data_IF_325516359910
#
_entry.id   IF_325516359910
#
_cell.length_a   1.000
_cell.length_b   1.000
_cell.length_c   1.000
_cell.angle_alpha   90.00
_cell.angle_beta   90.00
_cell.angle_gamma   90.00
#
_symmetry.space_group_name_H-M   'P 1'
#
loop_
_entity.id
_entity.type
_entity.pdbx_description
1 polymer ?
#
# COMPACT_ATOMS: atom_id res chain seq x y z
N UNK A 1 -15.42 -15.89 10.19
CA UNK A 1 -16.67 -17.09 9.49
C UNK A 1 -16.16 -16.94 7.98
N UNK A 2 -16.16 -15.40 7.14
CA UNK A 2 -15.91 -15.15 5.79
C UNK A 2 -14.59 -15.63 4.83
N UNK A 3 -13.25 -15.40 6.13
CA UNK A 3 -12.23 -15.78 6.00
C UNK A 3 -12.26 -17.33 5.70
N UNK A 4 -12.78 -18.09 7.29
CA UNK A 4 -12.87 -19.64 6.53
C UNK A 4 -14.07 -20.68 5.61
N UNK A 5 -14.88 -19.61 5.47
CA UNK A 5 -15.69 -20.16 4.27
C UNK A 5 -15.14 -19.93 3.22
N UNK A 6 -13.91 -19.19 2.61
CA UNK A 6 -12.76 -18.99 1.49
C UNK A 6 -12.23 -19.55 1.26
N UNK A 7 -11.66 -20.37 2.64
CA UNK A 7 -10.67 -21.71 2.87
C UNK A 7 -11.36 -22.90 2.91
N UNK A 8 -12.93 -23.13 3.23
CA UNK A 8 -13.67 -24.01 2.63
C UNK A 8 -13.97 -24.36 1.31
N UNK A 9 -13.64 -23.17 0.42
CA UNK A 9 -14.46 -23.19 -0.96
C UNK A 9 -13.21 -23.07 -1.79
N UNK A 10 -12.14 -23.76 -0.73
CA UNK A 10 -10.68 -24.40 -1.85
C UNK A 10 -10.98 -25.24 -2.77
N UNK A 11 -11.94 -26.03 -2.90
CA UNK A 11 -12.33 -27.47 -3.62
C UNK A 11 -13.16 -26.71 -5.03
N UNK A 12 -13.50 -25.59 -4.81
CA UNK A 12 -14.92 -25.30 -5.82
C UNK A 12 -14.55 -24.29 -6.85
N UNK A 13 -13.71 -23.44 -6.60
CA UNK A 13 -13.29 -22.03 -7.28
C UNK A 13 -12.64 -22.56 -8.03
N UNK A 14 -11.68 -22.88 -8.24
CA UNK A 14 -10.41 -23.82 -9.06
C UNK A 14 -10.96 -23.63 -10.83
N UNK A 15 -12.16 -23.36 -11.43
CA UNK A 15 -12.84 -22.91 -12.81
C UNK A 15 -13.15 -21.37 -13.18
N UNK A 16 -13.57 -20.74 -12.10
CA UNK A 16 -13.23 -19.07 -12.29
C UNK A 16 -12.25 -18.31 -12.18
N UNK A 17 -11.03 -18.70 -12.93
CA UNK A 17 -10.02 -18.14 -13.28
C UNK A 17 -9.41 -17.00 -12.62
N UNK A 18 -9.74 -16.63 -11.65
CA UNK A 18 -9.46 -15.27 -11.15
C UNK A 18 -9.01 -15.09 -9.70
N UNK A 19 -9.29 -16.28 -8.86
CA UNK A 19 -8.26 -16.48 -7.64
C UNK A 19 -7.70 -18.00 -7.52
N UNK A 20 -6.06 -17.53 -7.83
CA UNK A 20 -5.01 -18.40 -7.93
C UNK A 20 -4.51 -18.88 -6.52
N UNK A 21 -4.95 -19.32 -5.77
CA UNK A 21 -4.43 -19.94 -4.56
C UNK A 21 -3.36 -21.26 -4.85
N UNK A 22 -1.79 -20.84 -4.77
CA UNK A 22 -1.06 -21.74 -4.85
C UNK A 22 -0.59 -22.56 -3.09
N UNK A 23 -0.23 -23.56 -3.00
CA UNK A 23 -0.10 -24.42 -1.95
C UNK A 23 1.64 -24.44 -2.45
N UNK A 24 2.39 -23.47 -2.05
CA UNK A 24 3.82 -23.43 -2.02
C UNK A 24 4.73 -24.59 -1.37
N UNK A 25 3.62 -25.28 -0.51
CA UNK A 25 4.45 -26.93 0.10
C UNK A 25 4.59 -27.81 -0.47
N UNK A 26 4.26 -27.91 -2.04
CA UNK A 26 4.04 -29.30 -2.95
C UNK A 26 4.22 -28.88 -4.34
N UNK A 27 4.99 -30.11 -4.66
CA UNK A 27 6.06 -29.70 -6.19
C UNK A 27 7.23 -29.44 -5.97
N UNK A 28 7.83 -28.72 -7.01
CA UNK A 28 9.13 -27.78 -7.33
C UNK A 28 9.02 -26.77 -6.61
N UNK A 29 9.50 -26.92 -5.32
CA UNK A 29 9.60 -25.42 -4.25
C UNK A 29 10.12 -24.04 -5.32
N UNK A 30 11.58 -24.09 -6.08
CA UNK A 30 11.81 -23.13 -6.71
C UNK A 30 11.07 -22.76 -7.69
N UNK A 31 10.35 -23.22 -8.54
CA UNK A 31 9.33 -22.92 -9.29
C UNK A 31 8.02 -22.45 -9.25
N UNK A 32 7.62 -22.43 -7.67
CA UNK A 32 6.64 -22.56 -6.85
C UNK A 32 7.20 -21.21 -6.41
N UNK A 33 8.43 -20.66 -6.06
CA UNK A 33 8.72 -19.51 -5.34
C UNK A 33 8.72 -18.15 -6.47
N UNK A 34 9.41 -18.76 -7.70
CA UNK A 34 9.27 -17.91 -9.03
C UNK A 34 8.48 -17.68 -9.50
N UNK A 35 7.25 -18.26 -8.97
CA UNK A 35 5.85 -18.22 -10.16
C UNK A 35 5.09 -17.48 -8.88
N UNK A 36 5.05 -17.38 -7.78
CA UNK A 36 4.60 -16.45 -6.72
C UNK A 36 5.19 -15.43 -6.78
N UNK A 37 6.61 -14.94 -6.82
CA UNK A 37 7.33 -13.86 -7.06
C UNK A 37 6.93 -13.10 -8.11
N UNK A 38 6.55 -13.41 -9.19
CA UNK A 38 6.38 -12.75 -10.73
C UNK A 38 5.62 -11.97 -10.37
N UNK A 39 4.06 -11.85 -9.77
CA UNK A 39 3.04 -11.21 -9.64
C UNK A 39 3.81 -10.09 -8.85
N UNK A 40 4.60 -10.21 -7.49
CA UNK A 40 4.83 -9.31 -6.49
C UNK A 40 5.81 -8.26 -7.44
N UNK A 41 6.79 -8.94 -8.34
CA UNK A 41 7.50 -8.13 -8.89
C UNK A 41 7.15 -7.22 -10.05
N UNK A 42 5.82 -7.45 -10.94
CA UNK A 42 4.68 -7.26 -11.52
C UNK A 42 4.31 -5.58 -10.63
N UNK A 43 4.03 -6.39 -9.58
CA UNK A 43 3.22 -5.29 -9.06
C UNK A 43 3.91 -4.17 -8.76
N UNK A 44 5.12 -4.31 -8.01
CA UNK A 44 6.64 -3.22 -7.79
C UNK A 44 6.93 -2.72 -9.00
N UNK A 45 7.22 -3.04 -10.18
CA UNK A 45 7.31 -2.37 -11.02
C UNK A 45 5.98 -1.51 -11.87
N UNK A 46 4.73 -1.99 -11.72
CA UNK A 46 3.57 -0.81 -12.02
C UNK A 46 3.62 -0.05 -10.38
N UNK A 47 3.81 -0.11 -9.70
CA UNK A 47 3.89 0.96 -8.95
C UNK A 47 5.03 2.23 -9.02
N UNK A 48 6.33 1.50 -9.48
CA UNK A 48 6.86 2.17 -9.90
C UNK A 48 6.68 3.69 -11.25
N UNK A 49 5.69 2.50 -12.38
CA UNK A 49 5.40 3.20 -13.61
C UNK A 49 4.33 4.22 -12.69
N UNK A 50 3.32 4.23 -11.98
CA UNK A 50 2.54 5.20 -11.68
C UNK A 50 3.00 6.47 -10.97
N UNK A 51 4.02 5.87 -10.13
CA UNK A 51 5.06 6.99 -9.17
C UNK A 51 5.94 7.75 -10.55
N UNK A 52 6.18 7.27 -11.53
CA UNK A 52 6.71 8.23 -12.56
C UNK A 52 5.95 9.06 -13.32
N UNK A 53 4.47 8.22 -13.42
CA UNK A 53 3.45 9.13 -14.32
C UNK A 53 2.94 10.51 -13.61
N UNK A 54 2.96 9.99 -12.45
CA UNK A 54 2.09 11.00 -11.45
C UNK A 54 3.50 12.44 -10.96
N UNK A 55 4.57 11.93 -11.54
CA UNK A 55 5.43 12.72 -11.18
C UNK A 55 5.84 13.89 -12.40
N UNK A 56 5.68 13.08 -13.29
CA UNK A 56 5.58 13.82 -14.71
C UNK A 56 4.44 14.93 -15.07
N UNK A 57 3.44 14.46 -14.51
CA UNK A 57 2.05 15.44 -14.74
C UNK A 57 2.18 16.48 -13.65
N UNK A 58 2.72 16.14 -12.64
CA UNK A 58 2.90 17.41 -11.49
C UNK A 58 3.87 18.16 -12.41
N UNK A 59 4.81 17.98 -12.88
CA UNK A 59 6.26 18.46 -13.30
C UNK A 59 5.76 19.19 -14.35
N UNK A 60 5.14 18.57 -15.35
CA UNK A 60 4.28 19.08 -15.79
C UNK A 60 3.56 20.36 -16.05
N UNK A 61 2.38 19.71 -14.92
CA UNK A 61 1.16 21.12 -14.87
C UNK A 61 1.62 21.89 -13.85
N UNK A 62 1.84 21.77 -13.16
CA UNK A 62 2.53 22.43 -12.09
C UNK A 62 3.62 23.61 -12.06
N UNK A 63 5.16 22.57 -12.91
CA UNK A 63 5.99 22.96 -12.64
C UNK A 63 7.06 22.85 -11.45
N UNK A 64 7.77 23.52 -11.30
CA UNK A 64 9.31 23.08 -10.64
C UNK A 64 8.85 23.10 -8.99
N UNK A 65 8.70 24.62 -8.38
CA UNK A 65 8.19 24.41 -7.51
C UNK A 65 6.97 23.23 -6.95
N UNK A 66 5.72 22.88 -7.76
CA UNK A 66 5.21 21.72 -6.85
C UNK A 66 6.04 20.34 -6.93
N UNK A 67 6.84 20.09 -8.24
CA UNK A 67 7.29 19.07 -8.25
C UNK A 67 8.90 19.11 -7.08
N UNK A 68 8.96 20.10 -6.89
CA UNK A 68 9.78 19.96 -5.48
C UNK A 68 9.35 19.84 -3.86
N UNK A 69 7.79 20.85 -4.14
CA UNK A 69 7.41 20.11 -2.93
C UNK A 69 6.94 18.38 -2.59
N UNK A 70 6.33 18.32 -4.04
CA UNK A 70 6.20 16.33 -4.06
C UNK A 70 6.92 16.06 -3.84
N UNK A 71 8.04 15.71 -4.24
CA UNK A 71 9.66 15.37 -4.25
C UNK A 71 10.18 15.37 -2.99
N UNK A 72 9.85 16.38 -2.01
CA UNK A 72 10.05 16.29 -0.31
C UNK A 72 9.77 15.69 -0.08
N UNK A 73 8.41 15.70 0.03
CA UNK A 73 7.25 14.78 1.00
C UNK A 73 7.22 13.94 0.40
N UNK A 74 7.68 13.10 -0.61
CA UNK A 74 8.12 11.63 -1.12
C UNK A 74 8.83 10.55 0.22
N UNK A 75 9.81 11.56 0.63
CA UNK A 75 10.89 11.07 1.60
C UNK A 75 9.99 10.93 3.08
N UNK A 76 9.63 11.75 3.12
CA UNK A 76 8.99 11.67 4.64
C UNK A 76 7.76 10.46 4.72
N UNK A 77 6.77 10.67 3.05
CA UNK A 77 5.67 9.55 2.97
C UNK A 77 6.58 7.62 3.11
N UNK A 78 7.57 7.86 2.52
CA UNK A 78 8.53 6.70 2.41
C UNK A 78 8.81 6.22 3.83
N UNK A 79 9.57 7.01 4.61
CA UNK A 79 9.70 6.55 5.74
C UNK A 79 8.71 6.18 7.06
N UNK A 80 7.11 6.85 6.76
CA UNK A 80 6.53 6.46 7.29
C UNK A 80 5.73 5.03 6.74
N UNK A 81 5.35 5.15 5.78
CA UNK A 81 4.91 3.94 4.65
C UNK A 81 6.18 2.61 5.13
N UNK A 82 7.08 3.06 5.52
CA UNK A 82 8.27 1.45 5.47
C UNK A 82 8.11 1.30 6.93
N UNK A 83 7.06 1.90 8.35
CA UNK A 83 6.49 1.59 9.12
C UNK A 83 5.62 0.18 9.12
N UNK A 84 4.79 0.91 8.12
CA UNK A 84 3.48 0.15 8.03
C UNK A 84 3.87 -1.44 7.27
N UNK A 85 4.81 -1.01 6.29
CA UNK A 85 5.30 -2.05 5.46
C UNK A 85 5.63 -3.66 6.32
N UNK A 86 6.82 -2.82 7.45
CA UNK A 86 7.54 -3.86 8.22
C UNK A 86 6.68 -5.02 8.83
N UNK A 87 5.51 -3.91 9.65
CA UNK A 87 4.55 -4.47 10.74
C UNK A 87 3.80 -4.86 9.53
N UNK A 88 3.28 -5.03 8.58
CA UNK A 88 2.08 -5.98 7.64
C UNK A 88 3.06 -7.11 7.17
N UNK A 89 4.47 -7.13 7.08
CA UNK A 89 5.27 -7.85 6.56
C UNK A 89 5.68 -8.92 7.61
N UNK A 90 5.82 -8.38 8.78
CA UNK A 90 6.17 -9.36 10.05
C UNK A 90 4.69 -9.99 10.25
N UNK A 91 3.32 -9.41 10.00
CA UNK A 91 2.29 -10.04 10.81
C UNK A 91 2.01 -10.84 9.62
N UNK A 92 2.45 -10.99 8.25
CA UNK A 92 2.08 -12.04 6.92
C UNK A 92 3.02 -13.49 7.02
N UNK A 93 4.38 -13.04 7.68
CA UNK A 93 4.64 -14.32 8.16
C UNK A 93 4.41 -14.80 9.00
N UNK A 94 3.56 -14.57 10.56
CA UNK A 94 2.78 -15.00 11.29
C UNK A 94 1.83 -16.11 10.82
N UNK A 95 1.07 -15.41 9.49
CA UNK A 95 -0.32 -15.78 9.65
C UNK A 95 0.13 -16.60 8.35
N UNK A 96 1.23 -16.68 7.65
CA UNK A 96 1.85 -17.79 6.74
C UNK A 96 2.57 -19.00 7.59
N UNK A 97 3.22 -18.77 9.10
CA UNK A 97 3.35 -20.41 10.07
C UNK A 97 2.32 -21.20 10.28
N UNK A 98 1.19 -19.96 10.90
CA UNK A 98 -0.51 -20.59 11.34
C UNK A 98 -0.95 -21.72 10.37
N UNK A 99 -1.16 -20.87 9.20
CA UNK A 99 -1.52 -21.49 8.23
C UNK A 99 -0.83 -22.70 7.75
N UNK A 100 -0.06 -22.56 7.51
CA UNK A 100 0.99 -24.10 7.76
C UNK A 100 0.93 -24.90 8.87
N UNK A 101 0.78 -24.61 10.13
CA UNK A 101 0.32 -25.58 10.99
C UNK A 101 -0.52 -26.07 11.04
N UNK A 102 -1.93 -25.07 10.10
CA UNK A 102 -3.36 -25.74 10.09
C UNK A 102 -4.12 -25.26 11.21
N UNK A 103 -3.05 -24.35 11.98
CA UNK A 103 -3.79 -23.65 13.43
C UNK A 103 -4.94 -22.57 12.89
N UNK A 104 -5.62 -23.07 12.48
CA UNK A 104 -6.91 -21.74 12.10
C UNK A 104 -7.27 -20.95 12.94
N UNK A 105 -7.51 -21.36 14.57
CA UNK A 105 -7.63 -20.93 15.55
C UNK A 105 -6.56 -19.34 15.81
N UNK A 106 -5.25 -19.89 15.90
CA UNK A 106 -4.45 -19.37 16.37
C UNK A 106 -4.15 -18.49 14.78
N UNK A 107 -4.72 -18.93 14.05
CA UNK A 107 -4.58 -17.68 12.87
C UNK A 107 -5.36 -16.61 12.40
N UNK A 108 -6.60 -17.22 13.21
CA UNK A 108 -7.87 -15.62 13.22
C UNK A 108 -7.43 -14.42 14.30
N UNK A 109 -6.98 -15.58 15.82
CA UNK A 109 -6.66 -14.49 16.50
C UNK A 109 -4.98 -13.44 16.05
N UNK A 110 -4.51 -13.74 15.62
CA UNK A 110 -3.26 -13.53 14.89
C UNK A 110 -3.35 -12.55 13.91
N UNK A 111 -4.45 -12.72 13.17
CA UNK A 111 -4.91 -11.97 12.04
C UNK A 111 -6.05 -10.12 12.97
N UNK A 112 -6.49 -10.90 14.08
CA UNK A 112 -6.90 -9.43 14.93
C UNK A 112 -6.42 -8.86 15.45
N UNK A 113 -5.59 -9.52 15.98
CA UNK A 113 -4.51 -8.30 16.99
C UNK A 113 -3.87 -8.21 16.27
N UNK A 114 -2.92 -8.26 15.00
CA UNK A 114 -2.26 -7.71 14.16
C UNK A 114 -2.83 -6.33 13.76
N UNK A 115 -4.50 -6.86 13.27
CA UNK A 115 -5.16 -5.94 12.45
C UNK A 115 -4.80 -4.67 13.60
N UNK A 116 -5.60 -4.80 15.18
CA UNK A 116 -5.67 -3.82 16.24
C UNK A 116 -4.10 -3.19 15.89
N UNK A 117 -3.29 -3.48 16.63
CA UNK A 117 -1.59 -3.44 16.91
C UNK A 117 -1.71 -2.51 15.81
N UNK A 118 -1.91 -2.43 14.50
CA UNK A 118 -1.00 -1.58 13.32
C UNK A 118 -1.90 -0.79 12.98
N UNK A 119 -3.37 -0.94 13.24
CA UNK A 119 -4.51 0.44 13.09
C UNK A 119 -4.56 0.94 14.78
N UNK A 120 -3.64 0.61 15.40
CA UNK A 120 -3.41 2.09 16.42
C UNK A 120 -2.08 2.38 16.16
N UNK A 121 -1.45 1.68 15.80
CA UNK A 121 0.23 2.52 15.40
C UNK A 121 -0.14 3.45 14.03
N UNK A 122 -0.48 3.06 13.28
CA UNK A 122 -1.01 3.85 12.02
C UNK A 122 -2.05 5.38 12.20
N UNK A 123 -2.48 5.10 13.42
CA UNK A 123 -3.81 6.13 14.09
C UNK A 123 -2.67 6.87 15.10
N UNK A 124 -2.07 6.41 15.76
CA UNK A 124 -0.94 7.22 16.80
C UNK A 124 -0.05 7.95 15.80
N UNK A 125 0.66 7.14 14.90
CA UNK A 125 1.28 8.17 13.72
C UNK A 125 0.99 8.95 12.43
N UNK A 126 -0.28 8.66 12.52
CA UNK A 126 -1.36 9.96 12.14
C UNK A 126 -1.64 10.66 12.88
N UNK A 127 -1.68 10.96 14.08
CA UNK A 127 -2.30 12.06 14.90
C UNK A 127 -0.79 12.81 15.17
N UNK A 128 0.31 12.17 15.58
CA UNK A 128 1.91 12.50 15.41
C UNK A 128 2.15 13.45 14.56
N UNK A 129 1.88 13.10 13.54
CA UNK A 129 2.56 13.83 12.09
C UNK A 129 1.45 14.91 11.81
N UNK A 130 0.52 15.12 12.04
CA UNK A 130 -0.53 16.24 11.97
C UNK A 130 -0.50 17.25 13.35
N UNK A 131 -0.07 16.83 14.37
CA UNK A 131 0.41 17.70 15.28
C UNK A 131 1.72 18.18 15.27
N UNK A 132 2.80 17.58 14.79
CA UNK A 132 4.13 18.33 14.42
C UNK A 132 4.18 18.27 13.25
N UNK A 133 3.45 18.55 12.13
CA UNK A 133 3.48 19.09 10.57
C UNK A 133 4.26 19.89 10.14
N UNK A 134 3.98 21.09 11.47
CA UNK A 134 4.47 22.24 11.34
C UNK A 134 6.07 22.55 11.68
N UNK A 135 6.34 21.95 12.75
CA UNK A 135 7.71 21.38 13.29
C UNK A 135 8.09 20.68 12.32
N UNK A 136 7.72 19.67 12.19
CA UNK A 136 8.52 18.97 10.78
C UNK A 136 9.12 19.70 9.65
N UNK A 137 8.20 20.19 9.35
CA UNK A 137 8.48 21.09 7.70
C UNK A 137 9.54 22.15 8.09
N UNK A 138 9.42 22.79 9.25
CA UNK A 138 10.90 24.01 9.62
C UNK A 138 12.12 22.92 9.44
N UNK A 139 11.86 21.69 10.30
CA UNK A 139 13.29 20.58 10.73
C UNK A 139 13.55 20.27 9.31
N UNK A 140 12.65 20.22 8.35
CA UNK A 140 13.40 19.87 7.23
C UNK A 140 13.97 21.21 6.30
N UNK A 141 13.26 22.26 7.11
CA UNK A 141 14.29 23.65 6.33
C UNK A 141 13.39 23.80 4.79
N UNK A 142 12.24 23.35 4.74
CA UNK A 142 11.56 23.55 4.14
C UNK A 142 11.20 25.37 3.08
N UNK A 143 11.68 25.65 1.91
CA UNK A 143 12.01 27.14 1.34
C UNK A 143 10.79 27.63 1.66
N UNK A 144 10.16 28.69 2.21
CA UNK A 144 9.05 29.31 2.33
C UNK A 144 8.04 29.53 0.95
N UNK A 145 8.71 29.37 0.00
CA UNK A 145 7.88 29.55 -1.70
C UNK A 145 7.23 28.43 -1.76
N UNK A 146 7.53 27.06 -1.61
CA UNK A 146 7.22 25.63 -0.99
C UNK A 146 6.28 25.18 0.50
N UNK A 147 6.41 25.92 0.60
CA UNK A 147 5.77 25.15 2.18
C UNK A 147 4.58 25.05 2.67
N UNK A 148 3.71 26.06 1.69
CA UNK A 148 2.13 26.33 1.87
C UNK A 148 1.89 24.73 1.44
N UNK A 149 2.43 24.68 -0.51
CA UNK A 149 1.90 23.58 -1.20
C UNK A 149 2.39 22.29 -0.43
N UNK A 150 3.62 22.14 0.03
CA UNK A 150 4.32 21.10 1.14
C UNK A 150 3.00 20.44 1.86
N UNK A 151 2.96 21.69 2.56
CA UNK A 151 1.81 21.90 3.88
C UNK A 151 0.58 20.88 3.82
N UNK A 152 -0.19 21.37 2.72
CA UNK A 152 -1.67 21.18 1.50
C UNK A 152 -1.73 19.76 1.08
N UNK A 153 -0.03 19.63 0.33
CA UNK A 153 -0.06 18.31 -0.10
C UNK A 153 -0.01 16.51 0.95
N UNK A 154 0.57 17.20 1.97
CA UNK A 154 0.78 16.29 3.32
C UNK A 154 -0.59 15.88 4.07
N UNK A 155 -1.05 17.50 4.61
CA UNK A 155 -2.51 17.10 4.89
C UNK A 155 -3.56 16.29 4.33
N UNK A 156 -3.50 15.89 2.98
CA UNK A 156 -4.33 15.59 2.39
C UNK A 156 -3.82 14.11 2.12
N UNK A 157 -2.36 13.74 2.09
CA UNK A 157 -2.00 12.44 1.70
C UNK A 157 -2.33 11.39 3.19
N UNK A 158 -2.12 12.22 3.84
CA UNK A 158 -1.74 11.94 5.73
C UNK A 158 -3.32 11.75 6.35
N UNK A 159 -4.58 12.17 5.76
CA UNK A 159 -5.98 11.38 5.89
C UNK A 159 -5.78 10.05 4.76
N UNK A 160 -5.07 10.15 3.83
CA UNK A 160 -5.34 8.73 3.36
C UNK A 160 -4.36 7.77 3.55
N UNK A 161 -3.48 8.06 4.81
CA UNK A 161 -2.96 6.81 5.55
C UNK A 161 -3.54 5.32 6.29
N UNK A 162 -4.83 5.51 6.65
CA UNK A 162 -5.40 4.94 6.49
C UNK A 162 -5.94 3.54 5.68
N UNK A 163 -6.44 4.05 4.83
CA UNK A 163 -6.48 3.43 3.46
C UNK A 163 -5.43 2.80 3.06
N UNK A 164 -4.17 3.28 3.07
CA UNK A 164 -3.06 3.00 2.48
C UNK A 164 -2.56 1.45 3.52
N UNK A 165 -2.79 1.81 4.75
CA UNK A 165 -2.25 1.05 5.50
C UNK A 165 -3.71 -0.59 5.59
N UNK A 166 -4.55 0.00 5.79
CA UNK A 166 -5.72 -1.44 5.00
C UNK A 166 -4.95 -2.09 3.56
N UNK A 167 -4.92 -1.63 2.74
CA UNK A 167 -4.65 -1.77 1.77
C UNK A 167 -3.05 -3.20 1.70
N UNK A 168 -2.00 -2.60 2.72
CA UNK A 168 -1.07 -3.31 2.40
C UNK A 168 -1.18 -4.56 3.88
N UNK A 169 -2.31 -4.42 4.81
CA UNK A 169 -2.19 -5.25 5.84
C UNK A 169 -3.36 -6.43 4.61
N UNK A 170 -4.06 -5.86 4.16
CA UNK A 170 -4.79 -7.05 3.48
C UNK A 170 -3.94 -7.74 2.15
N UNK A 171 -3.43 -7.09 1.26
CA UNK A 171 -1.79 -7.87 0.37
C UNK A 171 -0.96 -8.43 1.03
N UNK A 172 -0.92 -8.44 2.51
CA UNK A 172 -0.12 -8.72 3.11
C UNK A 172 -0.70 -10.10 3.32
N UNK A 173 -2.20 -10.42 3.79
CA UNK A 173 -2.77 -11.40 4.16
C UNK A 173 -2.97 -12.40 3.82
N UNK A 174 -3.10 -11.83 2.11
CA UNK A 174 -3.74 -12.18 0.76
C UNK A 174 -2.31 -12.82 0.28
N UNK A 175 -1.14 -12.71 0.60
CA UNK A 175 0.11 -13.31 -0.03
C UNK A 175 0.79 -14.31 1.09
N UNK A 176 0.32 -14.27 2.64
CA UNK A 176 0.29 -15.33 3.31
C UNK A 176 -0.51 -16.55 3.05
N UNK A 177 -1.99 -16.23 2.74
CA UNK A 177 -2.88 -17.76 1.98
C UNK A 177 -1.88 -18.23 0.56
N UNK A 178 -1.40 -17.38 0.13
CA UNK A 178 -0.70 -18.22 -1.49
C UNK A 178 -1.25 -17.60 -2.37
N UNK A 179 -1.80 -15.98 -1.95
CA UNK A 179 -2.33 -15.51 -3.31
C UNK A 179 -1.56 -13.90 -3.56
N UNK A 180 -0.93 -14.19 -4.53
CA UNK A 180 0.02 -12.81 -4.74
C UNK A 180 -0.28 -12.66 -5.90
N UNK A 181 -1.45 -12.64 -6.75
CA UNK A 181 -2.15 -12.18 -7.74
C UNK A 181 -3.26 -11.19 -7.55
N UNK A 182 -4.02 -11.29 -6.14
CA UNK A 182 -5.22 -10.76 -5.80
C UNK A 182 -4.53 -8.78 -5.72
N UNK A 183 -3.61 -8.88 -5.17
CA UNK A 183 -2.91 -7.75 -5.03
C UNK A 183 -2.59 -6.88 -5.84
N UNK A 184 -2.29 -7.38 -6.95
CA UNK A 184 -2.17 -6.84 -8.10
C UNK A 184 -2.60 -6.68 -8.86
N UNK A 185 -4.14 -6.91 -9.26
CA UNK A 185 -4.91 -6.46 -9.72
C UNK A 185 -5.61 -5.07 -8.98
N UNK A 186 -5.76 -5.51 -7.94
CA UNK A 186 -5.69 -4.25 -7.08
C UNK A 186 -5.49 -3.43 -7.16
N UNK A 187 -3.58 -2.83 -7.07
CA UNK A 187 -3.03 -2.39 -7.58
C UNK A 187 -2.89 -1.44 -8.84
N UNK A 188 -2.96 -2.49 -9.87
CA UNK A 188 -3.41 -2.34 -11.30
C UNK A 188 -4.98 -1.15 -11.58
N UNK A 189 -5.85 -1.62 -10.70
CA UNK A 189 -6.83 -0.74 -10.66
C UNK A 189 -7.12 0.36 -10.25
N UNK A 190 -6.30 0.62 -8.94
CA UNK A 190 -5.80 1.58 -8.25
C UNK A 190 -4.72 2.62 -9.82
N UNK A 191 -3.96 2.31 -10.02
CA UNK A 191 -2.89 2.78 -11.06
C UNK A 191 -3.88 3.29 -11.63
N UNK A 192 -4.26 2.85 -12.65
CA UNK A 192 -5.05 3.11 -13.79
C UNK A 192 -6.37 4.49 -13.21
N UNK A 193 -6.61 4.49 -12.16
CA UNK A 193 -7.52 5.26 -11.61
C UNK A 193 -6.77 6.59 -10.95
N UNK A 194 -5.78 6.35 -10.42
CA UNK A 194 -4.94 7.63 -9.59
C UNK A 194 -4.43 8.24 -11.24
N UNK A 195 -4.06 7.72 -12.07
CA UNK A 195 -3.91 8.75 -13.38
C UNK A 195 -4.82 9.42 -14.15
N UNK A 196 -5.53 8.73 -14.40
CA UNK A 196 -7.17 9.22 -14.95
C UNK A 196 -7.77 10.61 -13.93
N UNK A 197 -7.34 10.21 -12.08
CA UNK A 197 -7.83 11.19 -11.38
C UNK A 197 -6.91 12.37 -11.45
N UNK A 198 -5.14 12.23 -11.54
CA UNK A 198 -4.65 13.54 -11.52
C UNK A 198 -4.94 14.39 -13.20
N UNK A 199 -4.82 13.15 -13.92
CA UNK A 199 -5.55 14.02 -15.32
C UNK A 199 -6.52 14.82 -14.64
N UNK A 200 -7.86 14.69 -14.47
CA UNK A 200 -8.65 14.99 -13.86
C UNK A 200 -8.51 16.07 -13.38
N UNK A 201 -8.06 16.00 -11.60
CA UNK A 201 -8.01 17.03 -10.79
C UNK A 201 -6.95 17.77 -11.03
N UNK A 202 -5.68 17.62 -11.37
CA UNK A 202 -4.96 18.56 -12.01
C UNK A 202 -4.77 19.78 -12.96
N UNK A 203 -5.07 18.97 -14.03
CA UNK A 203 -5.11 19.66 -15.52
C UNK A 203 -6.40 20.32 -15.75
N UNK A 204 -7.60 19.59 -15.64
CA UNK A 204 -8.91 19.76 -16.05
C UNK A 204 -9.24 20.81 -14.95
N UNK A 205 -9.40 20.62 -13.94
CA UNK A 205 -10.02 21.29 -12.70
C UNK A 205 -8.89 22.07 -11.97
N UNK A 206 -7.80 22.03 -12.45
CA UNK A 206 -7.17 23.14 -11.75
C UNK A 206 -6.56 23.11 -10.35
N UNK A 207 -6.48 21.83 -9.59
CA UNK A 207 -6.60 21.65 -7.91
C UNK A 207 -5.46 22.06 -7.65
N UNK A 208 -4.57 22.33 -8.37
CA UNK A 208 -3.15 22.17 -7.84
C UNK A 208 -2.31 21.08 -7.25
N UNK A 209 -1.45 21.23 -6.00
CA UNK A 209 -0.83 20.19 -5.87
C UNK A 209 -1.96 19.05 -4.95
N UNK A 210 -2.71 19.89 -4.33
CA UNK A 210 -4.06 19.22 -3.84
C UNK A 210 -5.24 18.23 -4.54
N UNK A 211 -5.32 18.33 -6.03
CA UNK A 211 -5.77 17.15 -6.77
C UNK A 211 -5.33 15.92 -7.12
#
# INVERSE_FOLDING_TARGET
RAIIAGLRLRGRLSETGVIMYRDLTKGNITKGLLLFALPMIAGNLLQQFYNIADTLIVGQALGKNALAAVGSAYTLMTFLTSIFLGLSMGAGALFSIYLGKKDYGALRSAVHHALVLIFAVTAALNVLVYAFLDPILRFLQIPDELYSSMREYLVIIFAGLIATFLYNFFACLLRAVGNSVAPLWFLGTSALLNIALDLLFVIEFKMGVGG
#
